data_IF_722680351927
#
_entry.id   IF_722680351927
#
_cell.length_a   1.000
_cell.length_b   1.000
_cell.length_c   1.000
_cell.angle_alpha   90.00
_cell.angle_beta   90.00
_cell.angle_gamma   90.00
#
_symmetry.space_group_name_H-M   'P 1'
#
loop_
_entity.id
_entity.type
_entity.pdbx_description
1 polymer ?
#
# COMPACT_ATOMS: atom_id res chain seq x y z
N UNK A 1 -19.51 -33.19 -6.18
CA UNK A 1 -18.03 -32.62 -5.21
C UNK A 1 -17.65 -33.87 -5.37
N UNK A 2 -18.17 -34.70 -4.83
CA UNK A 2 -16.83 -36.39 -5.01
C UNK A 2 -16.21 -36.96 -6.02
N UNK A 3 -17.82 -36.53 -7.19
CA UNK A 3 -16.81 -36.74 -8.55
C UNK A 3 -15.62 -36.13 -9.15
N UNK A 4 -15.91 -34.89 -8.80
CA UNK A 4 -15.03 -34.20 -9.32
C UNK A 4 -13.18 -33.64 -8.24
N UNK A 5 -13.39 -34.47 -7.33
CA UNK A 5 -12.16 -34.79 -6.25
C UNK A 5 -11.81 -36.19 -6.87
N UNK A 6 -12.28 -37.35 -7.24
CA UNK A 6 -11.96 -38.43 -7.95
C UNK A 6 -11.19 -38.78 -9.14
N UNK A 7 -11.71 -37.31 -9.84
CA UNK A 7 -10.95 -37.38 -11.22
C UNK A 7 -9.85 -36.31 -11.37
N UNK A 8 -9.96 -35.55 -10.47
CA UNK A 8 -8.05 -34.76 -9.96
C UNK A 8 -7.24 -36.22 -9.71
N UNK A 9 -7.85 -36.86 -8.65
CA UNK A 9 -6.99 -38.01 -8.54
C UNK A 9 -6.69 -39.13 -9.16
N UNK A 10 -7.46 -39.21 -10.27
CA UNK A 10 -7.49 -40.18 -11.82
C UNK A 10 -6.28 -39.48 -12.29
N UNK A 11 -5.98 -38.27 -12.77
CA UNK A 11 -5.11 -37.92 -13.49
C UNK A 11 -4.29 -37.03 -13.04
N UNK A 12 -3.40 -37.41 -11.66
CA UNK A 12 -2.66 -36.11 -11.02
C UNK A 12 -1.43 -35.55 -12.00
N UNK A 13 -0.48 -36.07 -12.83
CA UNK A 13 0.34 -35.27 -13.91
C UNK A 13 -0.32 -34.23 -14.66
N UNK A 14 -1.58 -34.04 -15.34
CA UNK A 14 -2.83 -33.56 -15.78
C UNK A 14 -3.10 -31.93 -14.99
N UNK A 15 -3.38 -32.62 -13.23
CA UNK A 15 -3.92 -31.55 -12.49
C UNK A 15 -2.80 -30.60 -11.73
N UNK A 16 -1.14 -31.04 -11.40
CA UNK A 16 -0.83 -30.78 -10.64
C UNK A 16 0.16 -29.25 -12.00
N UNK A 17 0.18 -29.77 -13.36
CA UNK A 17 0.28 -28.55 -14.30
C UNK A 17 -0.42 -27.67 -14.24
N UNK A 18 -1.73 -27.46 -13.97
CA UNK A 18 -2.70 -26.84 -13.82
C UNK A 18 -2.89 -26.11 -12.43
N UNK A 19 -2.90 -26.61 -11.86
CA UNK A 19 -1.95 -26.44 -10.36
C UNK A 19 -0.99 -25.63 -9.84
N UNK A 20 0.14 -25.75 -10.62
CA UNK A 20 1.58 -25.20 -10.85
C UNK A 20 0.93 -23.50 -11.61
N UNK A 21 0.05 -23.46 -12.63
CA UNK A 21 -0.04 -22.34 -13.08
C UNK A 21 -0.95 -21.73 -13.03
N UNK A 22 -2.08 -21.73 -11.88
CA UNK A 22 -3.00 -21.24 -11.10
C UNK A 22 -1.99 -20.31 -9.88
N UNK A 23 -0.94 -21.25 -9.50
CA UNK A 23 -0.35 -20.64 -8.13
C UNK A 23 0.56 -20.13 -8.45
N UNK A 24 1.28 -19.79 -9.90
CA UNK A 24 2.09 -18.78 -10.03
C UNK A 24 1.64 -17.96 -10.53
N UNK A 25 0.39 -18.07 -11.51
CA UNK A 25 -0.61 -16.57 -11.52
C UNK A 25 -0.95 -15.67 -10.04
N UNK A 26 -1.61 -16.28 -9.35
CA UNK A 26 -1.91 -16.18 -7.92
C UNK A 26 -0.99 -15.52 -7.35
N UNK A 27 -0.04 -16.49 -7.31
CA UNK A 27 1.69 -15.62 -6.84
C UNK A 27 1.84 -14.44 -7.78
N UNK A 28 1.47 -14.30 -8.68
CA UNK A 28 2.08 -12.90 -9.31
C UNK A 28 0.93 -11.97 -9.05
N UNK A 29 -0.20 -12.20 -8.74
CA UNK A 29 -1.14 -11.08 -8.97
C UNK A 29 -0.94 -10.50 -7.25
N UNK A 30 -1.01 -11.00 -6.27
CA UNK A 30 -0.90 -11.36 -4.94
C UNK A 30 0.54 -10.22 -4.83
N UNK A 31 1.68 -10.60 -4.96
CA UNK A 31 3.05 -10.34 -4.88
C UNK A 31 3.01 -9.10 -5.81
N UNK A 32 2.43 -8.74 -6.64
CA UNK A 32 2.55 -7.03 -7.28
C UNK A 32 1.03 -6.40 -6.99
N UNK A 33 -0.15 -7.27 -5.85
CA UNK A 33 -1.00 -6.02 -4.86
C UNK A 33 -0.27 -5.63 -3.59
N UNK A 34 1.10 -6.67 -3.34
CA UNK A 34 1.82 -6.10 -2.01
C UNK A 34 3.02 -5.09 -2.18
N UNK A 35 3.61 -5.04 -3.46
CA UNK A 35 4.60 -4.49 -3.88
C UNK A 35 3.59 -2.75 -4.03
N UNK A 36 2.38 -2.94 -4.65
CA UNK A 36 1.69 -1.47 -4.62
C UNK A 36 1.10 -1.23 -3.83
N UNK A 37 0.67 -1.92 -2.59
CA UNK A 37 0.59 -1.04 -0.94
C UNK A 37 1.58 -1.03 -0.73
N UNK A 38 2.93 -1.65 -0.71
CA UNK A 38 3.84 -1.10 -0.11
C UNK A 38 4.33 0.35 -0.55
N UNK A 39 4.64 0.50 -1.95
CA UNK A 39 4.64 1.89 -2.70
C UNK A 39 3.93 2.98 -2.29
N UNK A 40 2.73 2.51 -2.34
CA UNK A 40 1.31 3.80 -1.53
C UNK A 40 1.72 3.95 0.01
N UNK A 41 2.27 3.21 0.69
CA UNK A 41 2.47 3.20 1.95
C UNK A 41 4.25 3.70 2.40
N UNK A 42 4.84 3.36 1.63
CA UNK A 42 5.86 4.09 1.20
C UNK A 42 6.00 6.10 1.23
N UNK A 43 5.15 6.23 0.43
CA UNK A 43 4.82 8.00 -0.01
C UNK A 43 4.04 8.49 1.17
N UNK A 44 3.38 7.75 1.76
CA UNK A 44 2.50 8.40 3.34
C UNK A 44 2.62 7.62 4.58
N UNK A 45 3.71 7.02 4.56
CA UNK A 45 3.62 6.19 5.99
C UNK A 45 3.75 6.87 7.44
N UNK A 46 4.35 8.16 7.43
CA UNK A 46 4.39 9.18 8.47
C UNK A 46 2.83 8.78 8.83
N UNK A 47 2.32 9.92 7.76
CA UNK A 47 0.73 10.77 7.81
C UNK A 47 -0.51 9.55 8.36
N UNK A 48 0.10 8.14 7.57
CA UNK A 48 -0.61 7.07 8.49
C UNK A 48 -0.58 7.11 9.30
N UNK A 49 0.64 6.94 10.35
CA UNK A 49 1.01 6.65 11.37
C UNK A 49 0.14 7.27 12.63
N UNK A 50 -0.41 8.96 12.19
CA UNK A 50 -1.10 9.65 12.86
C UNK A 50 -2.12 8.66 13.56
N UNK A 51 -2.43 7.80 13.11
CA UNK A 51 -4.01 7.49 13.39
C UNK A 51 -4.96 8.40 12.83
N UNK A 52 -6.27 8.81 13.85
CA UNK A 52 -7.18 9.50 13.61
C UNK A 52 -6.66 11.02 13.47
N UNK A 53 -6.01 11.79 12.90
CA UNK A 53 -5.50 13.12 13.04
C UNK A 53 -6.51 13.88 11.96
N UNK A 54 -6.77 14.81 11.92
CA UNK A 54 -7.21 15.84 11.53
C UNK A 54 -6.32 16.63 11.32
N UNK A 55 -6.40 17.44 9.62
CA UNK A 55 -5.70 18.83 9.74
C UNK A 55 -6.01 20.01 9.51
N UNK A 56 -5.75 20.97 9.83
CA UNK A 56 -6.29 22.35 9.36
C UNK A 56 -4.81 23.09 8.57
N UNK A 57 -5.42 23.53 7.91
CA UNK A 57 -4.49 24.06 6.82
C UNK A 57 -5.05 25.55 5.93
N UNK A 58 -3.94 26.34 5.56
CA UNK A 58 -5.03 27.39 4.67
C UNK A 58 -5.89 27.06 3.57
N UNK A 59 -6.46 27.62 3.11
CA UNK A 59 -7.56 27.18 2.34
C UNK A 59 -6.65 27.53 0.52
N UNK A 60 -5.78 28.38 0.63
CA UNK A 60 -5.32 28.86 -0.49
C UNK A 60 -4.47 27.41 -0.77
N UNK A 61 -3.94 26.42 0.49
CA UNK A 61 -3.06 25.40 0.06
C UNK A 61 -3.94 24.27 -0.78
N UNK A 62 -4.96 24.37 -1.00
CA UNK A 62 -6.28 23.43 -1.98
C UNK A 62 -5.81 21.92 -1.12
N UNK A 63 -5.45 21.64 0.21
CA UNK A 63 -5.05 20.50 0.91
C UNK A 63 -3.41 20.08 0.83
N UNK A 64 -2.60 20.75 0.12
CA UNK A 64 -1.35 20.10 0.43
C UNK A 64 -0.43 21.46 1.15
N UNK A 65 0.04 20.32 2.39
CA UNK A 65 1.01 20.90 3.11
C UNK A 65 1.71 21.59 2.95
N UNK A 66 2.89 21.20 2.14
CA UNK A 66 4.02 22.33 1.64
C UNK A 66 3.56 23.51 1.27
N UNK A 67 1.96 23.41 0.78
CA UNK A 67 1.72 24.95 0.44
C UNK A 67 1.12 25.76 1.54
N UNK A 68 0.57 25.13 2.10
CA UNK A 68 0.13 25.75 3.35
C UNK A 68 0.47 26.59 4.55
N UNK A 69 0.14 27.62 5.14
CA UNK A 69 0.68 28.51 6.23
C UNK A 69 -0.20 29.04 7.17
N UNK A 70 0.00 28.35 8.05
CA UNK A 70 -1.30 29.23 9.24
C UNK A 70 -0.49 29.66 10.49
N UNK A 71 -1.26 31.11 10.64
CA UNK A 71 -0.47 31.61 11.20
C UNK A 71 -0.43 31.75 12.71
N UNK A 72 0.21 32.99 13.62
CA UNK A 72 -0.02 32.88 15.01
C UNK A 72 -0.93 33.41 15.23
N UNK A 73 -2.15 34.07 14.74
CA UNK A 73 -3.30 35.08 14.25
C UNK A 73 -4.19 34.00 14.38
N UNK A 74 -3.98 32.78 13.36
CA UNK A 74 -4.45 31.92 13.11
C UNK A 74 -4.86 30.58 14.23
N UNK A 75 -3.62 31.01 14.77
CA UNK A 75 -3.36 29.57 16.08
C UNK A 75 -4.04 29.77 17.40
N UNK A 76 -4.06 31.74 17.06
CA UNK A 76 -5.08 32.09 18.73
C UNK A 76 -6.27 32.32 18.24
N UNK A 77 -6.67 32.33 17.21
CA UNK A 77 -7.99 32.23 16.89
C UNK A 77 -8.94 30.85 17.14
N UNK A 78 -8.17 29.82 16.77
CA UNK A 78 -8.01 28.44 16.90
C UNK A 78 -8.12 28.06 18.36
N UNK A 79 -7.65 28.37 19.44
CA UNK A 79 -7.11 28.58 20.84
C UNK A 79 -8.71 29.07 21.39
N UNK A 80 -9.26 30.28 20.99
CA UNK A 80 -10.54 31.04 21.26
C UNK A 80 -11.20 30.26 21.55
N UNK A 81 -11.68 29.44 20.29
CA UNK A 81 -12.82 28.60 19.39
C UNK A 81 -12.89 27.40 20.26
N UNK A 82 -11.61 27.04 21.72
CA UNK A 82 -11.27 25.50 22.20
C UNK A 82 -10.65 24.53 21.54
N UNK A 83 -9.44 24.68 20.78
CA UNK A 83 -8.01 23.87 20.51
C UNK A 83 -7.39 23.78 21.64
N UNK A 84 -7.49 23.32 21.90
CA UNK A 84 -6.24 23.15 23.11
C UNK A 84 -5.41 21.75 23.13
N UNK A 85 -5.46 20.98 22.30
CA UNK A 85 -4.56 19.78 21.68
C UNK A 85 -4.25 19.74 20.30
N UNK A 86 -2.90 19.96 20.11
CA UNK A 86 -2.29 20.37 18.97
C UNK A 86 -1.20 20.33 18.87
N UNK A 87 -0.30 19.80 17.20
CA UNK A 87 0.89 20.18 17.11
C UNK A 87 1.20 20.92 15.74
N UNK A 88 2.04 22.03 15.56
CA UNK A 88 2.23 22.57 14.38
C UNK A 88 3.17 21.44 13.49
N UNK A 89 3.12 21.46 12.34
CA UNK A 89 3.93 20.73 11.57
C UNK A 89 4.52 21.16 10.23
N UNK A 90 5.76 21.60 9.81
CA UNK A 90 6.57 21.64 8.79
C UNK A 90 7.01 20.92 7.95
N UNK A 91 6.73 20.31 6.99
CA UNK A 91 7.42 19.16 5.99
C UNK A 91 8.37 19.85 4.49
N UNK A 92 9.52 19.71 5.10
CA UNK A 92 10.66 20.44 4.08
C UNK A 92 11.33 19.24 3.44
N UNK A 93 11.51 18.99 2.46
CA UNK A 93 12.95 18.08 1.76
C UNK A 93 13.94 19.26 1.69
N UNK A 94 15.02 18.23 2.12
CA UNK A 94 16.47 18.65 2.05
C UNK A 94 17.11 17.64 1.82
N UNK A 95 18.55 18.10 2.36
CA UNK A 95 19.97 16.82 2.09
C UNK A 95 21.20 17.25 3.13
N UNK A 96 21.30 15.67 3.55
CA UNK A 96 21.97 15.68 4.88
C UNK A 96 23.64 15.18 4.35
N UNK A 97 24.57 15.12 4.98
CA UNK A 97 25.78 14.58 5.04
C UNK A 97 26.18 14.11 6.15
N UNK A 98 27.44 12.87 5.95
CA UNK A 98 27.37 12.29 7.28
C UNK A 98 28.69 12.74 7.58
N UNK A 99 29.38 13.67 8.43
CA UNK A 99 30.79 14.26 8.69
C UNK A 99 31.07 14.90 7.72
N UNK A 100 32.28 14.65 7.12
CA UNK A 100 32.88 15.09 5.87
C UNK A 100 32.66 14.31 4.93
N UNK A 101 32.02 13.25 4.71
CA UNK A 101 31.89 12.33 3.54
C UNK A 101 30.58 13.30 2.64
N UNK A 102 31.79 13.12 1.13
CA UNK A 102 30.87 13.81 0.30
C UNK A 102 29.41 12.67 0.06
N UNK A 103 28.97 12.01 -0.02
CA UNK A 103 28.04 11.03 -0.10
C UNK A 103 26.71 11.95 0.54
N UNK A 104 25.67 12.31 -0.07
CA UNK A 104 24.43 13.08 0.18
C UNK A 104 23.16 12.29 -0.01
N UNK A 105 22.58 12.06 1.19
CA UNK A 105 21.42 11.57 1.40
C UNK A 105 19.89 12.66 1.32
N UNK A 106 19.27 12.47 0.76
CA UNK A 106 17.81 12.76 0.49
C UNK A 106 17.13 12.46 2.21
N UNK A 107 16.60 13.60 2.33
CA UNK A 107 16.04 13.81 4.14
C UNK A 107 14.61 14.41 3.57
N UNK A 108 13.41 14.17 4.38
CA UNK A 108 12.22 15.31 4.84
C UNK A 108 12.68 15.63 5.60
N UNK A 109 12.59 17.09 6.37
CA UNK A 109 12.52 17.21 8.07
C UNK A 109 10.76 17.23 7.74
N UNK A 110 10.60 16.63 9.21
CA UNK A 110 9.21 16.73 9.74
C UNK A 110 9.26 17.48 11.10
N UNK A 111 9.35 18.91 11.52
CA UNK A 111 9.67 19.76 12.11
C UNK A 111 8.58 19.99 12.55
N UNK A 112 8.37 20.03 14.07
CA UNK A 112 7.29 19.70 15.01
C UNK A 112 6.93 20.53 16.22
N UNK A 113 6.18 21.27 16.67
CA UNK A 113 5.89 22.37 17.37
C UNK A 113 4.59 21.68 18.17
N UNK A 114 5.15 20.91 19.62
CA UNK A 114 4.03 20.23 20.58
C UNK A 114 3.68 21.02 21.49
N UNK A 115 2.42 21.14 21.63
CA UNK A 115 1.50 21.18 22.84
C UNK A 115 1.58 20.23 23.59
N UNK A 116 1.61 20.63 25.02
CA UNK A 116 1.37 19.39 25.95
C UNK A 116 1.19 17.98 25.74
N UNK A 117 0.49 17.57 24.74
CA UNK A 117 -0.61 16.36 24.37
C UNK A 117 0.33 15.57 23.54
N UNK A 118 0.89 15.86 22.96
CA UNK A 118 1.86 15.32 21.99
C UNK A 118 1.41 14.14 20.52
N UNK A 119 0.71 14.64 19.97
CA UNK A 119 -0.30 14.01 18.92
C UNK A 119 0.32 13.08 17.29
N UNK A 120 1.79 14.04 17.79
CA UNK A 120 2.47 13.57 16.03
C UNK A 120 3.98 12.46 16.81
N UNK A 121 4.45 12.01 17.38
CA UNK A 121 4.79 11.02 17.85
C UNK A 121 4.99 10.06 16.75
N UNK A 122 6.49 9.97 16.48
CA UNK A 122 6.93 8.99 15.19
C UNK A 122 7.21 7.96 15.99
N UNK A 123 6.63 6.55 15.40
CA UNK A 123 7.31 5.27 15.58
C UNK A 123 8.61 5.27 16.38
N UNK A 124 9.01 5.46 17.33
CA UNK A 124 10.37 5.12 17.46
C UNK A 124 10.89 3.89 18.12
N UNK A 125 12.24 3.57 17.80
CA UNK A 125 12.60 2.07 18.28
C UNK A 125 13.26 1.91 18.87
N UNK A 126 13.64 1.03 20.04
CA UNK A 126 14.30 0.44 21.13
C UNK A 126 14.62 1.97 22.14
N UNK A 127 14.20 3.27 22.27
CA UNK A 127 14.66 4.35 22.59
C UNK A 127 12.78 4.72 23.38
N UNK A 128 12.79 5.44 24.52
CA UNK A 128 12.27 6.21 25.14
C UNK A 128 12.28 7.65 24.85
N UNK A 129 12.92 8.07 23.52
CA UNK A 129 13.05 9.60 23.21
C UNK A 129 11.74 9.61 22.54
N UNK A 130 10.77 10.86 22.44
CA UNK A 130 9.62 11.57 21.95
C UNK A 130 10.19 12.64 21.13
N UNK A 131 9.36 12.83 20.06
CA UNK A 131 9.62 13.95 18.96
C UNK A 131 9.04 15.34 19.65
N UNK A 132 8.41 15.27 20.82
CA UNK A 132 7.92 16.18 21.39
C UNK A 132 9.12 16.78 22.67
N UNK A 133 10.26 15.75 23.15
CA UNK A 133 10.91 15.98 23.80
C UNK A 133 12.81 16.43 23.00
N UNK A 134 12.87 16.43 21.96
CA UNK A 134 13.71 16.79 21.25
C UNK A 134 14.84 17.93 21.70
N UNK A 135 15.85 18.01 22.01
CA UNK A 135 16.29 19.58 22.59
C UNK A 135 17.00 20.20 21.13
N UNK A 136 17.31 21.02 21.30
CA UNK A 136 18.08 22.06 19.99
C UNK A 136 19.05 21.23 19.51
N UNK A 137 19.18 21.11 17.97
CA UNK A 137 20.17 20.33 17.29
C UNK A 137 19.73 18.54 17.38
N UNK A 138 18.76 17.85 17.78
CA UNK A 138 18.53 16.78 18.16
C UNK A 138 17.64 16.31 17.11
N UNK A 139 18.16 14.59 16.34
CA UNK A 139 17.03 14.36 14.93
C UNK A 139 16.76 12.83 15.69
N UNK A 140 14.94 12.41 15.18
CA UNK A 140 15.12 11.32 15.23
C UNK A 140 15.08 11.01 13.60
N UNK A 141 15.97 9.82 13.00
CA UNK A 141 15.47 9.20 12.06
C UNK A 141 14.95 8.73 11.45
N UNK A 142 14.84 8.07 10.27
CA UNK A 142 13.95 6.65 9.80
C UNK A 142 14.76 5.85 9.91
N UNK A 143 14.67 4.45 9.97
CA UNK A 143 16.03 3.11 10.32
C UNK A 143 16.33 3.07 9.45
N UNK A 144 15.53 3.64 7.76
CA UNK A 144 16.74 3.19 6.54
C UNK A 144 17.78 3.75 6.44
N UNK A 145 18.32 5.00 6.81
CA UNK A 145 19.82 5.68 7.86
C UNK A 145 20.63 4.75 8.23
N UNK A 146 20.16 4.12 8.81
CA UNK A 146 21.17 2.43 9.81
C UNK A 146 21.73 1.90 8.50
N UNK A 147 20.89 1.45 7.20
CA UNK A 147 21.45 0.88 6.40
C UNK A 147 22.45 1.73 5.51
N UNK A 148 22.29 2.80 6.09
CA UNK A 148 23.57 4.05 5.07
C UNK A 148 24.76 4.24 6.01
N UNK A 149 24.98 3.35 7.23
CA UNK A 149 25.34 3.26 8.15
C UNK A 149 25.70 4.37 9.29
N UNK A 150 24.56 5.26 9.50
CA UNK A 150 24.56 6.24 10.47
C UNK A 150 24.22 5.66 11.60
N UNK A 151 24.92 5.96 12.69
CA UNK A 151 23.93 5.06 14.35
C UNK A 151 23.48 6.28 14.99
N UNK A 152 23.40 5.52 16.55
CA UNK A 152 22.92 6.61 17.23
C UNK A 152 23.73 7.44 17.97
N UNK A 153 23.98 8.71 17.57
CA UNK A 153 25.04 9.29 18.83
C UNK A 153 26.05 10.28 17.62
N UNK A 154 25.70 9.64 16.11
CA UNK A 154 26.54 10.03 15.38
C UNK A 154 26.07 11.62 14.56
N UNK A 155 26.53 12.28 14.41
CA UNK A 155 26.13 13.51 13.81
C UNK A 155 26.09 13.62 12.32
N UNK A 156 24.78 14.04 11.86
CA UNK A 156 24.74 14.39 10.50
C UNK A 156 24.76 16.11 9.99
N UNK A 157 24.76 16.53 8.87
CA UNK A 157 25.12 17.74 8.31
C UNK A 157 24.03 18.07 7.68
N UNK A 158 23.27 18.71 7.71
CA UNK A 158 22.22 19.58 6.38
C UNK A 158 23.25 20.26 5.91
N UNK A 159 22.17 19.94 4.62
CA UNK A 159 23.65 20.44 3.40
C UNK A 159 23.18 22.19 3.15
N UNK A 160 21.86 22.28 3.57
CA UNK A 160 21.69 23.90 3.10
C UNK A 160 22.17 24.98 4.04
N UNK A 161 22.02 24.40 6.05
CA UNK A 161 22.19 25.76 7.09
C UNK A 161 23.54 25.14 7.18
N UNK A 162 24.48 24.12 7.11
CA UNK A 162 25.26 23.71 7.38
C UNK A 162 25.58 23.40 9.10
N UNK A 163 24.15 23.12 9.30
CA UNK A 163 23.80 22.81 11.07
C UNK A 163 24.29 21.31 11.04
N UNK A 164 24.77 21.29 12.56
CA UNK A 164 25.08 19.43 12.90
C UNK A 164 24.14 19.37 13.25
N UNK A 165 23.30 17.97 13.06
CA UNK A 165 22.15 17.73 13.83
C UNK A 165 22.77 16.15 14.92
N UNK A 166 22.83 15.84 16.05
CA UNK A 166 22.75 14.74 16.80
C UNK A 166 21.81 13.72 16.80
N UNK A 167 22.00 12.52 16.11
CA UNK A 167 21.03 11.29 15.54
C UNK A 167 20.99 11.01 17.41
N UNK A 168 19.39 10.79 17.74
CA UNK A 168 19.05 10.81 19.11
C UNK A 168 18.29 9.17 19.38
N UNK A 169 17.58 9.16 18.01
CA UNK A 169 16.80 7.87 18.50
C UNK A 169 16.53 7.23 16.43
N UNK A 170 16.01 6.46 16.08
CA UNK A 170 15.31 5.63 15.06
C UNK A 170 14.08 5.31 15.13
N UNK A 171 12.91 5.51 14.35
CA UNK A 171 12.07 5.53 13.60
C UNK A 171 11.33 4.47 12.92
N UNK A 172 10.02 3.86 13.01
CA UNK A 172 9.92 2.46 12.04
C UNK A 172 8.71 3.70 10.80
N UNK A 173 9.38 3.21 9.76
CA UNK A 173 8.51 3.13 8.69
C UNK A 173 8.24 4.70 8.48
N UNK A 174 9.05 5.57 8.99
CA UNK A 174 8.96 7.21 8.73
C UNK A 174 9.22 7.93 7.05
N UNK A 175 8.09 7.64 6.88
CA UNK A 175 8.42 7.97 5.03
C UNK A 175 7.68 9.19 4.32
N UNK A 176 7.79 10.25 3.85
CA UNK A 176 6.84 11.22 3.40
C UNK A 176 7.02 11.29 1.75
N UNK A 177 6.43 10.97 0.71
CA UNK A 177 6.67 11.81 -0.86
C UNK A 177 8.12 10.44 -1.18
N UNK A 178 8.63 9.86 -0.84
CA UNK A 178 10.05 8.88 -1.29
C UNK A 178 11.01 9.26 -0.27
N UNK A 179 10.96 10.21 0.24
CA UNK A 179 12.14 10.27 1.05
C UNK A 179 11.73 9.68 3.05
N UNK A 180 12.82 9.56 3.25
CA UNK A 180 13.23 9.09 4.60
C UNK A 180 12.71 10.37 5.52
N UNK A 181 12.41 10.01 6.68
CA UNK A 181 12.48 11.55 7.44
C UNK A 181 13.09 11.84 8.63
N UNK A 182 13.38 12.70 8.86
CA UNK A 182 13.99 13.35 9.93
C UNK A 182 13.44 14.05 10.87
N UNK A 183 12.58 13.63 12.11
CA UNK A 183 12.00 14.37 13.13
C UNK A 183 12.91 15.80 13.95
N UNK A 184 12.63 17.07 13.84
CA UNK A 184 13.32 17.48 14.46
C UNK A 184 12.27 18.86 15.26
N UNK A 185 12.52 19.59 16.23
CA UNK A 185 11.99 20.53 17.21
C UNK A 185 11.82 21.45 16.06
N UNK A 186 10.95 22.49 16.16
CA UNK A 186 10.63 23.75 15.61
C UNK A 186 11.56 24.58 16.40
N UNK A 187 12.15 24.86 16.90
CA UNK A 187 13.44 25.01 17.72
C UNK A 187 14.63 25.19 17.03
N UNK A 188 14.91 23.72 16.77
CA UNK A 188 16.25 23.26 15.54
C UNK A 188 15.89 23.62 14.32
N UNK A 189 14.55 23.52 13.47
CA UNK A 189 14.39 24.02 12.32
C UNK A 189 14.39 25.41 12.20
N UNK A 190 14.04 26.30 13.15
CA UNK A 190 14.05 27.93 12.55
C UNK A 190 15.09 27.97 12.91
N UNK A 191 16.01 27.40 13.53
CA UNK A 191 17.79 27.83 13.75
C UNK A 191 18.46 27.73 12.68
N UNK A 192 18.04 26.15 11.68
CA UNK A 192 18.71 26.01 10.46
C UNK A 192 17.62 27.15 9.93
N UNK A 193 16.93 27.21 9.26
CA UNK A 193 16.03 28.54 8.54
C UNK A 193 16.96 29.83 8.71
N UNK A 194 17.39 30.56 9.42
CA UNK A 194 17.15 31.60 10.46
C UNK A 194 18.92 31.57 9.26
N UNK A 195 19.75 30.65 9.76
CA UNK A 195 21.04 30.99 8.97
C UNK A 195 21.04 30.92 7.29
N UNK A 196 19.78 30.81 6.20
CA UNK A 196 19.95 31.07 5.10
C UNK A 196 18.67 32.12 5.19
N UNK A 197 17.93 32.62 6.04
CA UNK A 197 16.95 33.79 6.11
C UNK A 197 16.96 34.31 7.37
N UNK A 198 17.61 35.27 7.54
CA UNK A 198 18.03 35.68 8.87
C UNK A 198 16.43 36.47 9.44
N UNK A 199 15.16 36.62 8.77
CA UNK A 199 14.14 37.03 8.76
C UNK A 199 13.31 35.93 8.99
N UNK A 200 14.02 34.47 8.71
CA UNK A 200 12.72 33.46 9.05
C UNK A 200 12.34 33.42 10.85
N UNK A 201 11.22 33.51 10.70
CA UNK A 201 10.06 33.43 12.14
C UNK A 201 9.07 31.51 11.71
N UNK A 202 9.45 30.77 12.96
CA UNK A 202 8.56 29.86 12.95
C UNK A 202 6.85 29.94 12.47
N UNK A 203 6.40 29.19 11.19
CA UNK A 203 5.25 29.40 10.75
C UNK A 203 5.19 27.50 10.89
N UNK A 204 3.84 27.20 10.96
CA UNK A 204 3.35 25.76 10.70
C UNK A 204 2.54 25.84 9.58
N UNK A 205 3.14 25.20 8.21
CA UNK A 205 2.20 24.72 7.29
C UNK A 205 0.88 23.91 7.67
N UNK A 206 0.48 23.04 8.72
CA UNK A 206 -0.61 22.40 9.14
C UNK A 206 -0.07 22.27 10.73
N UNK A 207 -1.72 22.84 11.35
CA UNK A 207 -1.61 22.09 12.75
C UNK A 207 -2.58 20.87 12.35
N UNK A 208 -2.07 20.37 13.56
CA UNK A 208 -2.40 18.24 13.31
C UNK A 208 -3.00 18.71 15.01
N UNK A 209 -4.24 17.56 15.28
CA UNK A 209 -4.97 17.62 16.50
C UNK A 209 -5.62 16.04 15.67
N UNK A 210 -6.15 15.78 17.46
CA UNK A 210 -6.86 13.93 17.63
C UNK A 210 -8.35 14.80 17.92
N UNK A 211 -8.65 15.80 17.72
CA UNK A 211 -10.39 15.95 17.85
C UNK A 211 -10.38 16.37 16.36
N UNK A 212 -12.05 15.68 16.38
CA UNK A 212 -12.81 16.50 15.30
C UNK A 212 -13.61 17.21 15.27
N UNK A 213 -13.07 18.49 13.75
CA UNK A 213 -13.53 19.39 14.09
C UNK A 213 -14.67 19.88 13.02
N UNK A 214 -15.56 20.64 13.42
CA UNK A 214 -16.25 20.90 12.09
C UNK A 214 -15.75 21.95 10.65
N UNK A 215 -16.10 22.00 9.75
CA UNK A 215 -15.83 23.21 8.79
C UNK A 215 -16.44 24.45 9.25
N UNK A 216 -17.72 24.74 9.80
CA UNK A 216 -18.26 25.76 10.40
C UNK A 216 -17.35 26.35 11.86
N UNK A 217 -16.57 25.28 12.16
CA UNK A 217 -16.08 25.99 13.37
C UNK A 217 -14.67 26.88 12.94
N UNK A 218 -14.12 26.66 11.87
CA UNK A 218 -12.89 27.42 10.99
C UNK A 218 -12.92 28.59 11.28
N UNK A 219 -11.82 29.38 11.20
CA UNK A 219 -11.37 30.56 10.19
C UNK A 219 -11.87 30.71 9.20
N UNK A 220 -12.19 31.63 7.85
CA UNK A 220 -13.07 31.65 6.86
C UNK A 220 -11.40 31.35 5.42
N UNK A 221 -10.41 31.28 5.86
CA UNK A 221 -9.01 31.22 5.27
C UNK A 221 -8.33 29.81 5.98
N UNK A 222 -9.09 28.94 7.02
CA UNK A 222 -8.31 27.97 7.28
C UNK A 222 -9.69 26.69 6.55
N UNK A 223 -9.20 25.40 6.02
CA UNK A 223 -9.96 24.25 5.90
C UNK A 223 -9.79 23.36 7.00
N UNK A 224 -10.44 22.04 6.91
CA UNK A 224 -9.94 20.91 7.74
C UNK A 224 -9.64 19.76 6.73
N UNK A 225 -9.50 19.11 6.86
CA UNK A 225 -8.75 18.15 6.00
C UNK A 225 -8.42 16.65 6.91
N UNK A 226 -9.36 15.49 6.91
CA UNK A 226 -8.87 13.96 7.23
C UNK A 226 -7.41 13.56 6.52
N UNK A 227 -7.25 12.39 7.37
CA UNK A 227 -6.26 12.17 6.91
C UNK A 227 -5.56 11.29 5.27
N UNK A 228 -6.60 10.82 5.01
CA UNK A 228 -6.61 10.45 3.58
C UNK A 228 -7.03 11.66 2.62
N UNK A 229 -7.94 12.66 2.68
CA UNK A 229 -7.76 14.15 1.82
C UNK A 229 -6.07 14.54 1.91
N UNK A 230 -5.22 14.50 2.83
CA UNK A 230 -3.22 15.29 2.98
C UNK A 230 -2.92 14.10 1.78
N UNK A 231 -3.32 12.28 2.40
CA UNK A 231 -2.65 11.42 1.66
C UNK A 231 -3.00 11.84 -0.08
N UNK A 232 -4.16 12.04 -0.25
CA UNK A 232 -4.19 12.03 -1.54
C UNK A 232 -3.93 13.09 -2.74
N UNK A 233 -3.35 13.87 -1.46
CA UNK A 233 -2.68 15.28 -1.92
C UNK A 233 -0.98 15.69 -1.94
N UNK A 234 -0.48 14.11 -1.36
CA UNK A 234 0.71 14.37 -1.72
C UNK A 234 0.97 14.28 -3.04
N UNK A 235 2.58 15.14 -3.38
CA UNK A 235 2.67 15.29 -4.92
C UNK A 235 2.71 13.97 -5.40
N UNK A 236 2.09 13.51 -6.72
CA UNK A 236 2.47 12.18 -7.34
C UNK A 236 1.63 11.31 -6.58
N UNK A 237 1.26 11.32 -5.71
CA UNK A 237 0.78 9.83 -4.50
C UNK A 237 -0.33 9.71 -5.69
N UNK A 238 -1.51 10.17 -5.70
CA UNK A 238 -3.15 10.24 -6.19
C UNK A 238 -3.18 9.07 -7.98
N UNK A 239 -2.20 9.83 -8.74
CA UNK A 239 -1.84 8.99 -9.97
C UNK A 239 -0.47 7.88 -9.68
N UNK A 240 -0.12 7.82 -9.02
CA UNK A 240 1.10 6.59 -8.96
C UNK A 240 -0.06 5.59 -8.08
N UNK A 241 -0.41 5.59 -7.15
CA UNK A 241 -1.57 4.72 -6.70
C UNK A 241 -2.37 4.13 -7.52
N UNK A 242 -3.22 5.43 -8.60
CA UNK A 242 -3.92 4.76 -8.93
C UNK A 242 -4.14 4.08 -10.59
N UNK A 243 -2.53 4.12 -11.00
CA UNK A 243 -1.82 3.77 -12.44
C UNK A 243 -2.09 2.15 -11.71
N UNK A 244 -0.96 2.38 -10.32
CA UNK A 244 -0.67 0.41 -9.51
C UNK A 244 -1.85 -0.67 -9.58
N UNK A 245 -2.73 0.56 -9.21
CA UNK A 245 -3.87 -0.27 -8.51
C UNK A 245 -4.91 -0.61 -10.15
N UNK A 246 -4.74 -0.15 -11.33
CA UNK A 246 -5.05 -0.38 -12.55
C UNK A 246 -3.98 -1.49 -13.50
N UNK A 247 -3.01 -1.14 -13.16
CA UNK A 247 -2.16 -2.30 -13.63
C UNK A 247 -2.64 -3.97 -12.74
N UNK A 248 -2.53 -3.78 -11.36
CA UNK A 248 -3.47 -4.80 -10.58
C UNK A 248 -4.21 -5.60 -11.28
N UNK A 249 -5.35 -4.42 -11.79
CA UNK A 249 -6.36 -5.10 -11.93
C UNK A 249 -5.81 -5.35 -13.32
N UNK A 250 -5.48 -5.50 -14.25
CA UNK A 250 -5.34 -5.44 -15.57
C UNK A 250 -4.79 -6.99 -15.51
N UNK A 251 -3.72 -7.53 -14.78
CA UNK A 251 -2.59 -8.68 -14.94
C UNK A 251 -3.71 -9.74 -13.99
N UNK A 252 -5.00 -9.41 -13.13
CA UNK A 252 -5.95 -9.97 -12.25
C UNK A 252 -6.79 -10.46 -13.54
N UNK A 253 -7.43 -9.82 -14.45
CA UNK A 253 -8.03 -9.89 -15.95
C UNK A 253 -7.65 -10.73 -16.72
N UNK A 254 -5.97 -10.35 -16.87
CA UNK A 254 -5.16 -10.95 -18.05
C UNK A 254 -5.09 -12.32 -17.14
N UNK A 255 -4.66 -12.73 -16.22
CA UNK A 255 -4.38 -13.72 -15.67
C UNK A 255 -5.78 -15.05 -15.16
N UNK A 256 -6.86 -14.53 -15.15
CA UNK A 256 -8.02 -15.27 -15.81
C UNK A 256 -8.63 -15.42 -16.54
N UNK A 257 -8.25 -14.79 -17.59
CA UNK A 257 -8.30 -15.21 -19.21
C UNK A 257 -7.40 -15.86 -19.34
N UNK A 258 -6.42 -16.57 -18.67
CA UNK A 258 -5.23 -17.34 -19.37
C UNK A 258 -6.21 -18.85 -18.77
N UNK A 259 -6.24 -18.51 -17.43
CA UNK A 259 -7.34 -19.86 -16.78
C UNK A 259 -8.34 -19.92 -17.64
N UNK A 260 -9.19 -19.23 -18.01
CA UNK A 260 -10.74 -19.45 -18.67
C UNK A 260 -10.17 -20.13 -20.35
N UNK A 261 -9.20 -19.57 -20.93
CA UNK A 261 -9.09 -20.33 -22.35
C UNK A 261 -8.53 -21.87 -21.98
N UNK A 262 -7.36 -21.59 -20.75
CA UNK A 262 -6.84 -23.19 -20.47
C UNK A 262 -8.16 -24.16 -19.73
N UNK A 263 -9.11 -23.38 -19.38
CA UNK A 263 -10.31 -24.58 -18.37
C UNK A 263 -11.47 -24.94 -20.01
N UNK A 264 -11.31 -23.98 -21.29
CA UNK A 264 -11.72 -23.98 -22.23
C UNK A 264 -11.16 -25.36 -23.07
N UNK A 265 -9.92 -25.58 -22.93
CA UNK A 265 -8.90 -26.84 -23.40
C UNK A 265 -9.35 -27.88 -22.97
N UNK A 266 -9.40 -27.92 -21.74
CA UNK A 266 -9.88 -29.10 -21.03
C UNK A 266 -11.04 -29.47 -21.16
N UNK A 267 -12.50 -28.64 -21.10
CA UNK A 267 -13.42 -28.94 -21.33
C UNK A 267 -13.80 -29.38 -22.66
N UNK A 268 -13.18 -29.04 -23.93
CA UNK A 268 -13.23 -29.82 -24.84
C UNK A 268 -12.24 -31.10 -24.85
N UNK A 269 -11.29 -31.20 -24.55
CA UNK A 269 -10.68 -32.67 -24.35
C UNK A 269 -11.68 -33.61 -23.45
N UNK A 270 -12.83 -33.05 -22.85
CA UNK A 270 -13.72 -34.15 -22.42
C UNK A 270 -14.92 -33.80 -22.93
N UNK A 271 -15.27 -33.32 -24.03
CA UNK A 271 -16.45 -33.76 -24.72
C UNK A 271 -16.67 -34.82 -25.27
N UNK A 272 -16.15 -35.92 -25.37
CA UNK A 272 -16.53 -37.41 -25.38
C UNK A 272 -16.64 -37.93 -24.14
N UNK A 273 -16.44 -37.96 -22.88
CA UNK A 273 -16.84 -38.29 -22.32
C UNK A 273 -18.40 -37.43 -21.46
N UNK A 274 -18.36 -36.19 -21.54
CA UNK A 274 -19.65 -35.72 -21.82
C UNK A 274 -20.78 -36.49 -22.28
N UNK A 275 -20.40 -36.63 -23.93
CA UNK A 275 -21.54 -37.47 -24.95
C UNK A 275 -21.90 -38.32 -24.20
N UNK A 276 -21.05 -39.38 -23.78
CA UNK A 276 -21.16 -40.34 -23.00
C UNK A 276 -22.43 -40.58 -21.92
N UNK A 277 -21.81 -39.45 -20.57
CA UNK A 277 -22.73 -39.33 -19.96
C UNK A 277 -23.88 -38.67 -20.38
N UNK A 278 -24.05 -37.92 -21.07
CA UNK A 278 -25.35 -37.45 -21.53
C UNK A 278 -26.58 -38.70 -22.27
N UNK A 279 -25.50 -39.87 -22.98
CA UNK A 279 -26.19 -40.77 -23.67
C UNK A 279 -27.07 -41.84 -22.75
N UNK A 280 -26.22 -42.27 -21.45
CA UNK A 280 -26.65 -42.69 -20.08
C UNK A 280 -27.73 -41.69 -19.34
N UNK A 281 -28.35 -40.93 -19.74
CA UNK A 281 -29.33 -39.74 -19.31
C UNK A 281 -28.83 -38.83 -18.12
N UNK A 282 -27.70 -38.50 -18.06
CA UNK A 282 -27.57 -37.71 -17.20
C UNK A 282 -27.70 -35.92 -17.59
N UNK A 283 -28.27 -35.18 -16.67
CA UNK A 283 -28.82 -33.75 -17.37
C UNK A 283 -27.43 -33.11 -17.51
N UNK A 284 -27.90 -31.84 -18.89
CA UNK A 284 -26.05 -30.69 -18.71
C UNK A 284 -26.31 -30.56 -17.76
N UNK A 285 -26.92 -29.73 -17.03
CA UNK A 285 -26.91 -29.30 -15.23
C UNK A 285 -26.09 -29.72 -14.25
N UNK A 286 -26.13 -30.83 -14.34
CA UNK A 286 -25.25 -32.28 -13.66
C UNK A 286 -23.88 -31.49 -14.28
N UNK A 287 -23.79 -31.89 -15.24
CA UNK A 287 -22.44 -32.19 -15.68
C UNK A 287 -21.92 -30.56 -15.89
N UNK A 288 -22.47 -29.64 -15.90
CA UNK A 288 -22.13 -28.63 -16.00
C UNK A 288 -21.58 -27.95 -14.09
N UNK A 289 -22.61 -28.57 -13.27
CA UNK A 289 -22.43 -28.86 -11.76
C UNK A 289 -21.00 -29.19 -11.44
N UNK A 290 -20.88 -30.40 -11.73
CA UNK A 290 -19.19 -31.43 -11.67
C UNK A 290 -18.46 -30.63 -12.17
N UNK A 291 -18.07 -29.79 -13.39
CA UNK A 291 -17.18 -29.22 -14.10
C UNK A 291 -17.00 -27.70 -13.34
N UNK A 292 -17.87 -26.90 -13.01
CA UNK A 292 -16.94 -25.85 -12.02
C UNK A 292 -17.11 -26.04 -10.34
N UNK A 293 -17.72 -27.21 -9.87
CA UNK A 293 -17.33 -27.61 -8.82
C UNK A 293 -15.79 -27.96 -8.72
N UNK A 294 -15.46 -28.81 -9.87
CA UNK A 294 -13.92 -29.07 -10.59
C UNK A 294 -13.20 -27.80 -10.28
N UNK A 295 -13.13 -26.66 -11.28
CA UNK A 295 -12.46 -25.35 -11.04
C UNK A 295 -12.27 -25.16 -10.12
N UNK A 296 -13.50 -24.87 -9.62
CA UNK A 296 -13.79 -24.54 -7.91
C UNK A 296 -12.46 -24.47 -6.73
N UNK A 297 -12.29 -26.20 -7.10
CA UNK A 297 -11.50 -27.04 -6.20
C UNK A 297 -10.49 -26.65 -6.52
N UNK A 298 -9.81 -26.41 -7.72
CA UNK A 298 -8.21 -26.30 -8.34
C UNK A 298 -8.30 -24.48 -7.86
N UNK A 299 -9.09 -23.92 -8.54
CA UNK A 299 -8.75 -22.70 -8.07
C UNK A 299 -8.44 -22.33 -6.64
N UNK A 300 -9.33 -23.18 -5.33
CA UNK A 300 -8.89 -22.83 -3.93
C UNK A 300 -7.92 -23.43 -3.53
N UNK A 301 -7.16 -24.49 -4.28
CA UNK A 301 -5.82 -24.74 -4.08
C UNK A 301 -4.99 -24.36 -4.64
N UNK A 302 -5.17 -23.92 -6.13
CA UNK A 302 -3.60 -23.08 -6.77
C UNK A 302 -3.89 -21.58 -5.72
N UNK A 303 -4.75 -21.02 -5.13
CA UNK A 303 -4.94 -19.78 -4.27
C UNK A 303 -4.05 -19.81 -3.37
N UNK A 304 -4.39 -21.26 -2.27
CA UNK A 304 -3.95 -21.42 -1.29
C UNK A 304 -2.29 -21.39 -1.53
N UNK A 305 -2.12 -22.15 -2.65
CA UNK A 305 -0.63 -22.46 -2.53
C UNK A 305 0.18 -20.99 -3.29
N UNK A 306 -0.63 -20.56 -3.88
CA UNK A 306 0.30 -18.62 -4.53
C UNK A 306 0.29 -17.56 -3.70
N UNK A 307 -1.03 -17.73 -2.86
CA UNK A 307 -0.80 -16.75 -1.30
C UNK A 307 0.42 -17.41 -0.26
N UNK A 308 0.03 -18.70 0.06
CA UNK A 308 1.77 -19.66 0.58
C UNK A 308 3.26 -19.23 0.15
N UNK A 309 3.27 -19.01 -1.24
CA UNK A 309 4.47 -18.70 -1.95
C UNK A 309 4.38 -17.37 -1.98
N UNK A 310 3.81 -16.57 -1.85
CA UNK A 310 3.65 -14.64 -1.44
C UNK A 310 4.50 -14.77 0.05
N UNK A 311 3.20 -15.50 0.79
CA UNK A 311 3.81 -15.31 2.07
C UNK A 311 5.49 -15.66 2.54
N UNK A 312 6.02 -16.85 1.62
CA UNK A 312 6.94 -17.18 2.14
C UNK A 312 8.32 -16.59 1.16
N UNK A 313 7.91 -15.57 -0.22
CA UNK A 313 8.85 -14.68 -0.43
C UNK A 313 8.67 -13.42 0.50
N UNK A 314 7.45 -12.95 0.57
CA UNK A 314 7.96 -11.79 1.15
C UNK A 314 8.84 -11.66 2.45
N UNK A 315 9.15 -12.08 3.44
CA UNK A 315 10.69 -12.16 4.06
C UNK A 315 11.98 -11.75 3.57
N UNK A 316 12.46 -12.67 2.06
CA UNK A 316 13.48 -12.59 1.51
C UNK A 316 13.39 -10.98 0.50
N UNK A 317 12.93 -10.40 0.29
CA UNK A 317 13.05 -8.64 -0.20
C UNK A 317 13.39 -7.81 0.52
N UNK A 318 14.60 -7.60 -0.25
CA UNK A 318 15.60 -6.56 0.41
C UNK A 318 14.39 -5.04 1.31
N UNK A 319 15.50 -4.69 2.07
CA UNK A 319 14.27 -3.41 2.65
C UNK A 319 14.03 -2.43 2.05
N UNK A 320 14.90 -2.43 0.83
CA UNK A 320 14.79 -1.67 -0.14
C UNK A 320 13.68 -1.44 -0.76
N UNK A 321 13.15 -2.91 -0.94
CA UNK A 321 11.72 -3.36 -1.92
C UNK A 321 10.34 -3.14 -0.49
N UNK A 322 9.69 -1.95 -0.77
CA UNK A 322 8.92 -1.84 0.22
C UNK A 322 7.63 -2.71 -0.55
N UNK A 323 7.47 -3.64 0.54
CA UNK A 323 6.19 -4.56 0.08
C UNK A 323 5.32 -5.10 1.38
N UNK A 324 3.91 -4.64 1.83
CA UNK A 324 2.89 -4.58 2.49
C UNK A 324 1.73 -4.98 2.12
N UNK A 325 1.42 -6.89 2.96
CA UNK A 325 0.55 -7.66 2.72
C UNK A 325 -0.48 -7.07 3.70
N UNK A 326 -0.96 -5.87 3.41
CA UNK A 326 -2.08 -6.60 4.32
C UNK A 326 -3.57 -7.19 4.05
N UNK A 327 -3.75 -7.81 5.02
CA UNK A 327 -5.11 -9.25 4.91
C UNK A 327 -6.07 -8.59 4.30
N UNK A 328 -6.77 -7.72 4.69
CA UNK A 328 -7.91 -7.44 3.81
C UNK A 328 -7.74 -6.96 2.49
N UNK A 329 -6.76 -6.75 1.89
CA UNK A 329 -6.51 -6.42 0.69
C UNK A 329 -6.11 -7.50 -0.36
N UNK A 330 -5.13 -8.73 0.51
CA UNK A 330 -5.03 -9.86 -0.11
C UNK A 330 -6.02 -10.70 -0.54
N UNK A 331 -7.14 -10.67 0.93
CA UNK A 331 -8.31 -11.57 0.91
C UNK A 331 -9.10 -10.99 -0.76
N UNK A 332 -9.64 -9.70 -0.76
CA UNK A 332 -10.04 -8.77 -2.13
C UNK A 332 -9.12 -9.64 -3.10
N UNK A 333 -8.23 -9.49 -3.56
CA UNK A 333 -7.57 -9.92 -4.53
C UNK A 333 -7.18 -11.36 -4.88
N UNK A 334 -7.68 -12.18 -3.81
CA UNK A 334 -7.46 -13.38 -3.85
C UNK A 334 -8.93 -13.82 -4.21
N UNK A 335 -9.68 -13.30 -3.19
CA UNK A 335 -11.42 -13.98 -3.76
C UNK A 335 -11.72 -13.24 -5.16
N UNK A 336 -11.27 -12.12 -5.66
CA UNK A 336 -11.37 -11.56 -7.07
C UNK A 336 -10.72 -12.07 -7.81
N UNK A 337 -9.72 -12.99 -7.81
CA UNK A 337 -9.19 -13.76 -8.74
C UNK A 337 -10.15 -15.21 -8.73
N UNK A 338 -10.25 -15.75 -7.95
CA UNK A 338 -11.05 -16.93 -7.78
C UNK A 338 -12.74 -16.69 -8.24
N UNK A 339 -13.30 -15.85 -8.13
CA UNK A 339 -14.61 -15.51 -9.15
C UNK A 339 -14.22 -15.10 -10.13
N UNK A 340 -13.30 -14.58 -10.55
CA UNK A 340 -13.26 -14.04 -11.90
C UNK A 340 -12.85 -14.93 -12.72
N UNK A 341 -12.06 -16.31 -12.21
CA UNK A 341 -11.53 -17.33 -12.67
C UNK A 341 -12.53 -18.28 -13.15
N UNK A 342 -13.38 -18.47 -11.86
CA UNK A 342 -14.60 -19.41 -11.65
C UNK A 342 -16.01 -18.94 -13.20
N UNK A 343 -15.75 -17.55 -13.47
CA UNK A 343 -16.66 -16.59 -14.39
C UNK A 343 -16.06 -17.08 -15.58
N UNK A 344 -14.46 -16.77 -15.87
CA UNK A 344 -14.34 -16.90 -16.97
C UNK A 344 -14.47 -18.42 -17.60
N UNK A 345 -13.93 -19.30 -16.63
CA UNK A 345 -14.21 -20.27 -16.68
C UNK A 345 -16.32 -21.23 -17.55
N UNK A 346 -16.80 -20.49 -16.46
CA UNK A 346 -18.32 -20.89 -16.29
C UNK A 346 -18.47 -20.40 -17.95
N UNK A 347 -18.43 -19.16 -18.55
CA UNK A 347 -17.78 -18.47 -19.72
C UNK A 347 -18.20 -19.77 -20.94
N UNK A 348 -16.72 -20.22 -20.85
CA UNK A 348 -15.93 -21.05 -21.32
C UNK A 348 -17.05 -22.44 -21.75
N UNK A 349 -17.86 -22.85 -20.53
CA UNK A 349 -18.87 -23.91 -20.97
C UNK A 349 -19.94 -23.47 -21.47
N UNK A 350 -20.63 -22.83 -21.23
CA UNK A 350 -21.93 -22.04 -22.29
C UNK A 350 -21.17 -22.16 -23.74
N UNK A 351 -20.20 -22.28 -24.41
CA UNK A 351 -20.14 -22.41 -25.78
C UNK A 351 -19.94 -24.27 -25.79
N UNK A 352 -19.84 -24.84 -25.13
CA UNK A 352 -20.19 -26.00 -25.30
C UNK A 352 -21.61 -26.77 -24.82
N UNK A 353 -22.48 -25.93 -24.21
CA UNK A 353 -23.64 -26.37 -24.71
C UNK A 353 -24.56 -26.76 -25.74
N UNK A 354 -23.77 -25.60 -26.93
CA UNK A 354 -24.35 -25.85 -28.44
C UNK A 354 -23.93 -27.46 -28.58
N UNK A 355 -22.99 -27.77 -28.65
CA UNK A 355 -22.25 -29.01 -29.42
C UNK A 355 -23.22 -30.54 -29.05
N UNK A 356 -23.53 -30.55 -30.23
CA UNK A 356 -24.45 -31.90 -30.68
C UNK A 356 -23.78 -33.11 -30.13
N UNK A 357 -24.20 -34.14 -29.26
CA UNK A 357 -23.45 -35.45 -29.04
C UNK A 357 -23.34 -36.36 -29.88
N UNK A 358 -24.50 -36.32 -30.73
CA UNK A 358 -24.52 -37.46 -31.93
C UNK A 358 -23.22 -36.92 -33.31
N UNK A 359 -22.63 -35.27 -33.46
CA UNK A 359 -21.66 -35.63 -34.22
C UNK A 359 -19.89 -35.80 -33.35
N UNK A 360 -20.61 -35.90 -31.84
CA UNK A 360 -19.10 -36.07 -31.29
C UNK A 360 -18.80 -37.67 -31.36
N UNK A 361 -19.83 -38.33 -31.45
CA UNK A 361 -19.97 -39.80 -31.01
C UNK A 361 -19.70 -40.53 -32.09
N UNK A 362 -20.29 -39.97 -33.61
CA UNK A 362 -20.03 -40.19 -34.92
C UNK A 362 -18.76 -39.95 -35.47
N UNK A 363 -17.63 -39.93 -35.13
CA UNK A 363 -16.58 -39.71 -36.05
C UNK A 363 -16.28 -38.91 -36.73
N UNK A 364 -17.02 -37.68 -37.64
CA UNK A 364 -16.96 -36.87 -38.93
C UNK A 364 -16.21 -35.80 -37.80
N UNK A 365 -15.13 -35.94 -36.94
CA UNK A 365 -14.26 -34.98 -37.33
C UNK A 365 -13.25 -35.12 -37.89
N UNK A 366 -12.85 -33.87 -39.17
CA UNK A 366 -11.87 -33.34 -39.65
C UNK A 366 -11.13 -32.60 -39.03
#
# INVERSE_FOLDING_TARGET
>A
MKIAWNEIKYQPKKFVLIEFLIAALMFMVVFLSGLTNGLASSVSAQIQNYGAATFILSTDSEGVIPYSSVTEEDIEELEARGLSDYAGLVIQRAAITRGDDSNTLDITYFATDHNENGTLEPAVIDSDVSASGLKENEVILDRAFEDEGIRVGDQVIDKMSEQALTVVAFAKNANYGYSDIGFVSSQTYAAMRTKTDPNYRWQAQTIVTSKEIAADDLPSDLMVADRQQVIDKIPGYKAQNLTLKIMTWVLLVASSSVLGVFFYILTLQKLRQFGVLKAIGMRMRTITYIQISQLTIISLIGMTIGLGLAALVAPFLPSTVPSIMTLSDTVTVAVSFVVTSILCGALSLLKIKKVDPIDVIGGNGE
#
